data_IF_715238071755
#
_entry.id   IF_715238071755
#
_cell.length_a   1.000
_cell.length_b   1.000
_cell.length_c   1.000
_cell.angle_alpha   90.00
_cell.angle_beta   90.00
_cell.angle_gamma   90.00
#
_symmetry.space_group_name_H-M   'P 1'
#
loop_
_entity.id
_entity.type
_entity.pdbx_description
1 polymer ?
#
# COMPACT_ATOMS: atom_id res chain seq x y z
N UNK A 1 -1.59 30.13 8.47
CA UNK A 1 -0.56 29.62 7.37
C UNK A 1 0.34 29.36 7.76
N UNK A 2 1.31 29.27 8.67
CA UNK A 2 2.06 28.37 9.25
C UNK A 2 1.78 27.07 9.81
N UNK A 3 0.26 26.35 9.85
CA UNK A 3 -0.21 25.02 10.23
C UNK A 3 0.07 23.95 8.89
N UNK A 4 0.09 24.56 7.89
CA UNK A 4 0.45 24.30 6.56
C UNK A 4 1.41 23.53 6.31
N UNK A 5 2.38 24.81 6.42
CA UNK A 5 3.69 24.57 5.72
C UNK A 5 4.24 23.62 7.01
N UNK A 6 4.34 23.43 8.22
CA UNK A 6 4.20 21.99 9.12
C UNK A 6 3.65 20.83 9.13
N UNK A 7 2.57 20.58 8.21
CA UNK A 7 1.98 19.48 7.96
C UNK A 7 2.73 18.19 7.86
N UNK A 8 3.48 18.09 6.70
CA UNK A 8 4.52 16.98 6.21
C UNK A 8 5.15 16.92 7.21
N UNK A 9 5.94 17.73 8.64
CA UNK A 9 6.74 16.83 9.70
C UNK A 9 5.57 16.66 10.61
N UNK A 10 4.04 16.95 10.92
CA UNK A 10 3.01 16.60 11.59
C UNK A 10 2.79 15.09 11.35
N UNK A 11 2.29 14.91 10.01
CA UNK A 11 2.14 13.53 9.65
C UNK A 11 3.48 12.76 9.99
N UNK A 12 4.46 12.84 9.70
CA UNK A 12 5.40 12.17 9.85
C UNK A 12 6.09 11.77 11.34
N UNK A 13 5.51 13.18 12.17
CA UNK A 13 5.90 12.29 13.68
C UNK A 13 4.78 11.65 14.15
N UNK A 14 3.23 11.48 13.83
CA UNK A 14 2.20 11.07 14.20
C UNK A 14 2.64 9.35 13.63
N UNK A 15 2.99 9.40 12.58
CA UNK A 15 3.20 7.85 12.05
C UNK A 15 4.15 7.30 12.56
N UNK A 16 5.50 7.93 12.37
CA UNK A 16 6.62 7.44 12.64
C UNK A 16 6.31 6.34 13.37
N UNK A 17 5.29 6.54 14.65
CA UNK A 17 5.42 5.17 15.76
C UNK A 17 4.85 3.70 15.55
N UNK A 18 4.13 3.90 14.13
CA UNK A 18 3.19 2.73 13.25
C UNK A 18 4.18 2.39 12.30
N UNK A 19 5.28 2.61 12.12
CA UNK A 19 5.78 2.06 11.48
C UNK A 19 7.01 0.82 11.82
N UNK A 20 7.27 -0.10 11.29
CA UNK A 20 8.31 -1.19 11.51
C UNK A 20 9.27 -1.40 10.60
N UNK A 21 10.08 -1.53 10.63
CA UNK A 21 11.54 -1.93 9.66
C UNK A 21 11.71 -3.69 9.38
N UNK A 22 11.39 -4.17 10.31
CA UNK A 22 11.13 -5.61 10.89
C UNK A 22 10.45 -6.39 10.69
N UNK A 23 9.74 -7.41 10.26
CA UNK A 23 8.73 -8.23 10.13
C UNK A 23 8.34 -8.74 11.53
N UNK A 24 9.23 -9.60 11.96
CA UNK A 24 9.12 -9.96 13.25
C UNK A 24 8.68 -8.95 14.06
N UNK A 25 8.84 -7.67 14.18
CA UNK A 25 8.23 -6.43 15.28
C UNK A 25 6.73 -6.07 14.81
N UNK A 26 6.18 -6.48 13.74
CA UNK A 26 4.99 -6.19 13.15
C UNK A 26 3.61 -6.57 14.28
N UNK A 27 2.58 -6.54 14.25
CA UNK A 27 1.73 -7.08 15.06
C UNK A 27 1.02 -8.09 14.25
N UNK A 28 0.40 -8.96 14.68
CA UNK A 28 -0.41 -9.90 13.84
C UNK A 28 -1.53 -8.58 13.46
N UNK A 29 -2.09 -9.43 12.19
CA UNK A 29 -3.66 -8.46 12.19
C UNK A 29 -3.95 -9.68 11.14
N UNK A 30 -4.98 -9.69 9.93
CA UNK A 30 -5.96 -10.08 9.28
C UNK A 30 -5.12 -10.27 7.47
N UNK A 31 -4.91 -8.39 7.58
CA UNK A 31 -5.03 -8.37 6.28
C UNK A 31 -3.74 -7.27 5.93
N UNK A 32 -2.80 -7.77 4.97
CA UNK A 32 -1.74 -7.08 4.25
C UNK A 32 -2.44 -6.37 3.00
N UNK A 33 -2.05 -4.76 3.16
CA UNK A 33 -2.22 -4.00 1.45
C UNK A 33 -0.92 -3.94 1.13
N UNK A 34 -0.79 -4.21 0.24
CA UNK A 34 0.47 -4.17 -0.99
C UNK A 34 0.26 -3.22 -2.06
N UNK A 35 1.05 -1.70 -1.67
CA UNK A 35 1.00 -0.88 -2.63
C UNK A 35 1.06 -1.55 -4.22
N UNK A 36 0.95 -0.62 -5.32
CA UNK A 36 1.50 -0.97 -6.83
C UNK A 36 3.04 -0.07 -6.72
N UNK A 37 4.39 -0.12 -7.15
CA UNK A 37 5.36 0.41 -7.54
C UNK A 37 6.11 0.69 -8.95
N UNK A 38 4.93 -0.45 -9.78
CA UNK A 38 5.32 -0.09 -11.25
C UNK A 38 5.97 -1.46 -11.72
N UNK A 39 5.75 -1.70 -12.91
CA UNK A 39 6.60 -2.77 -13.63
C UNK A 39 7.98 -2.27 -14.26
N UNK A 40 9.04 -3.27 -14.33
CA UNK A 40 10.36 -3.06 -15.42
C UNK A 40 10.02 -3.51 -16.54
N UNK A 41 11.02 -2.83 -16.96
CA UNK A 41 11.46 -2.71 -18.69
C UNK A 41 10.88 -4.55 -19.59
N UNK A 42 10.66 -5.20 -18.69
CA UNK A 42 10.70 -7.01 -19.16
C UNK A 42 9.33 -7.26 -18.52
N UNK A 43 8.31 -6.35 -17.92
CA UNK A 43 7.09 -6.71 -17.79
C UNK A 43 7.03 -7.38 -16.46
N UNK A 44 7.92 -7.51 -15.35
CA UNK A 44 8.17 -8.02 -13.88
C UNK A 44 8.08 -6.93 -13.40
N UNK A 45 8.23 -7.01 -12.06
CA UNK A 45 7.99 -6.35 -10.81
C UNK A 45 9.37 -5.32 -11.14
N UNK A 46 9.05 -4.11 -10.47
CA UNK A 46 10.70 -2.76 -10.59
C UNK A 46 11.37 -3.60 -9.58
N UNK A 47 12.40 -3.18 -9.01
CA UNK A 47 12.81 -3.14 -7.95
C UNK A 47 12.55 -2.80 -6.28
N UNK A 48 11.26 -1.95 -6.57
CA UNK A 48 10.81 -1.65 -5.48
C UNK A 48 9.22 -2.30 -5.67
N UNK A 49 8.65 -2.74 -6.27
CA UNK A 49 7.54 -3.71 -6.08
C UNK A 49 8.28 -4.72 -5.67
N UNK A 50 9.06 -5.36 -6.20
CA UNK A 50 9.80 -6.66 -6.10
C UNK A 50 10.26 -6.57 -4.30
N UNK A 51 10.43 -5.49 -3.53
CA UNK A 51 10.53 -5.49 -2.22
C UNK A 51 9.00 -5.95 -1.38
N UNK A 52 8.25 -4.86 -1.84
CA UNK A 52 7.12 -5.24 -1.37
C UNK A 52 6.66 -6.51 -1.55
N UNK A 53 6.37 -7.15 -2.23
CA UNK A 53 5.95 -8.55 -2.50
C UNK A 53 7.03 -9.70 -1.57
N UNK A 54 8.17 -9.51 -1.38
CA UNK A 54 9.09 -10.10 -0.33
C UNK A 54 8.61 -9.67 0.99
N UNK A 55 8.41 -8.35 1.14
CA UNK A 55 8.18 -8.33 3.00
C UNK A 55 6.96 -8.99 2.76
N UNK A 56 6.02 -8.87 1.87
CA UNK A 56 4.43 -9.31 2.00
C UNK A 56 4.53 -10.92 2.49
N UNK A 57 5.40 -11.70 1.23
CA UNK A 57 5.32 -13.08 1.63
C UNK A 57 6.12 -13.46 2.69
N UNK A 58 6.83 -12.66 3.43
CA UNK A 58 7.61 -12.51 4.78
C UNK A 58 6.41 -12.69 5.97
N UNK A 59 5.92 -11.59 5.83
CA UNK A 59 4.75 -11.25 6.47
C UNK A 59 3.71 -12.22 6.87
N UNK A 60 3.33 -12.83 5.84
CA UNK A 60 2.68 -14.11 5.66
C UNK A 60 2.96 -15.36 6.45
N UNK A 61 4.40 -15.68 5.49
CA UNK A 61 5.23 -16.87 6.18
C UNK A 61 5.13 -16.85 7.77
N UNK A 62 5.66 -15.35 8.23
CA UNK A 62 5.52 -15.78 10.13
C UNK A 62 4.27 -15.47 10.47
N UNK A 63 3.50 -15.37 9.87
CA UNK A 63 1.55 -15.97 10.78
C UNK A 63 1.25 -14.07 11.13
N UNK A 64 2.18 -13.28 10.47
CA UNK A 64 1.71 -12.03 11.00
C UNK A 64 0.42 -11.16 9.82
N UNK A 65 -0.07 -12.18 9.18
CA UNK A 65 -0.57 -12.14 8.07
C UNK A 65 -1.78 -13.27 7.52
N UNK A 66 -3.13 -12.82 7.26
CA UNK A 66 -3.68 -14.25 6.53
C UNK A 66 -4.06 -14.26 4.91
N UNK A 67 -4.45 -12.78 4.96
CA UNK A 67 -4.19 -12.47 3.78
C UNK A 67 -3.62 -11.30 2.96
N UNK A 68 -3.41 -11.62 1.79
CA UNK A 68 -2.88 -10.14 0.90
C UNK A 68 -3.53 -9.51 0.05
N UNK A 69 -3.70 -8.76 0.15
CA UNK A 69 -4.24 -7.17 -0.69
C UNK A 69 -3.54 -6.54 -1.84
N UNK A 70 -3.37 -7.17 -3.12
CA UNK A 70 -2.58 -6.14 -3.91
C UNK A 70 -3.47 -4.99 -4.43
N UNK A 71 -2.68 -3.94 -4.55
CA UNK A 71 -3.77 -2.70 -5.35
C UNK A 71 -2.56 -1.72 -6.08
N UNK A 72 -3.37 -2.07 -7.00
CA UNK A 72 -2.43 -1.01 -8.46
C UNK A 72 -3.11 -0.87 -9.58
N UNK A 73 -2.98 -0.38 -10.48
CA UNK A 73 -3.13 0.05 -11.86
C UNK A 73 -3.31 -1.33 -12.96
N UNK A 74 -4.25 -0.58 -13.60
CA UNK A 74 -4.57 -1.58 -14.91
C UNK A 74 -5.26 -0.85 -15.77
N UNK A 75 -4.79 0.29 -16.10
CA UNK A 75 -5.78 1.40 -16.79
C UNK A 75 -5.00 1.05 -18.44
N UNK A 76 -3.67 1.09 -18.85
CA UNK A 76 -3.07 0.67 -19.60
C UNK A 76 -3.31 -0.72 -20.54
N UNK A 77 -3.71 -0.70 -21.82
CA UNK A 77 -3.69 -1.72 -22.34
C UNK A 77 -2.39 -2.40 -22.39
N UNK A 78 -2.21 -3.91 -22.26
CA UNK A 78 -0.70 -4.74 -21.71
C UNK A 78 -0.19 -4.15 -20.53
N UNK A 79 -0.30 -3.47 -19.57
CA UNK A 79 -0.12 -3.26 -18.22
C UNK A 79 -0.87 -3.34 -17.21
N UNK A 80 -1.02 -4.73 -16.38
CA UNK A 80 -1.43 -4.77 -15.28
C UNK A 80 -0.73 -5.65 -14.59
N UNK A 81 -0.71 -4.33 -13.59
CA UNK A 81 0.42 -4.73 -12.63
C UNK A 81 -0.07 -5.42 -11.18
N UNK A 82 -1.33 -5.11 -10.92
CA UNK A 82 -2.16 -6.31 -10.04
C UNK A 82 -2.32 -7.19 -10.07
N UNK A 83 -2.46 -7.91 -10.99
CA UNK A 83 -1.88 -9.45 -11.78
C UNK A 83 -0.10 -10.10 -11.72
N UNK A 84 0.81 -9.14 -12.29
CA UNK A 84 1.72 -9.34 -11.71
C UNK A 84 2.27 -9.64 -10.33
N UNK A 85 1.33 -8.94 -9.37
CA UNK A 85 1.49 -8.83 -8.07
C UNK A 85 1.03 -10.26 -7.59
N UNK A 86 0.28 -10.60 -8.26
CA UNK A 86 -0.66 -11.75 -7.68
C UNK A 86 0.12 -13.09 -8.22
N UNK A 87 0.65 -13.09 -9.91
CA UNK A 87 1.21 -14.20 -10.02
C UNK A 87 2.35 -14.55 -9.72
N UNK A 88 3.46 -13.07 -9.23
CA UNK A 88 5.08 -13.32 -8.39
C UNK A 88 4.59 -13.76 -7.12
N UNK A 89 3.18 -13.68 -6.05
CA UNK A 89 2.82 -13.95 -4.53
C UNK A 89 2.84 -15.66 -4.93
N UNK A 90 1.77 -15.83 -5.65
CA UNK A 90 1.58 -16.97 -6.01
C UNK A 90 2.21 -18.06 -6.36
N UNK A 91 2.89 -18.12 -7.92
CA UNK A 91 4.07 -18.75 -8.54
C UNK A 91 5.77 -18.65 -7.95
N UNK A 92 6.07 -17.46 -7.43
CA UNK A 92 7.46 -17.50 -7.02
C UNK A 92 7.31 -17.56 -5.41
N UNK A 93 6.21 -16.96 -4.54
CA UNK A 93 6.38 -16.89 -3.49
C UNK A 93 5.82 -18.11 -2.84
N UNK A 94 5.06 -19.10 -3.47
CA UNK A 94 3.95 -19.75 -3.38
C UNK A 94 2.71 -19.88 -2.16
N UNK A 95 2.63 -19.00 -2.14
CA UNK A 95 1.62 -18.30 -1.47
C UNK A 95 -0.02 -19.28 -1.87
N UNK A 96 -1.08 -19.88 -1.25
CA UNK A 96 -2.24 -20.34 -1.63
C UNK A 96 -3.55 -18.86 -2.82
N UNK A 97 -3.65 -19.23 -3.65
CA UNK A 97 -4.11 -18.34 -4.77
C UNK A 97 -5.36 -17.85 -4.04
N UNK A 98 -6.21 -18.51 -3.14
CA UNK A 98 -7.15 -17.79 -2.23
C UNK A 98 -6.74 -16.88 -1.13
N UNK A 99 -5.52 -16.93 -0.74
CA UNK A 99 -4.80 -15.79 0.42
C UNK A 99 -4.65 -14.41 -0.52
N UNK A 100 -4.51 -14.44 -1.90
CA UNK A 100 -4.08 -13.18 -2.50
C UNK A 100 -5.08 -12.86 -3.19
N UNK A 101 -5.80 -11.35 -2.80
CA UNK A 101 -6.91 -10.53 -3.31
C UNK A 101 -5.85 -9.82 -4.44
N UNK A 102 -6.70 -9.47 -5.26
CA UNK A 102 -6.39 -8.58 -6.30
C UNK A 102 -7.54 -7.07 -6.61
N UNK A 103 -6.99 -6.04 -6.39
CA UNK A 103 -7.61 -4.19 -6.46
C UNK A 103 -6.69 -4.23 -8.00
N UNK A 104 -7.82 -3.88 -8.27
CA UNK A 104 -7.72 -3.63 -10.15
C UNK A 104 -7.57 -1.81 -10.60
N UNK A 105 -7.64 -1.03 -9.52
CA UNK A 105 -8.40 0.01 -9.37
C UNK A 105 -7.58 1.08 -8.22
N UNK A 106 -6.07 0.50 -7.94
CA UNK A 106 -5.65 1.54 -6.86
C UNK A 106 -4.55 2.46 -7.68
N UNK A 107 -4.73 3.36 -8.21
CA UNK A 107 -4.02 3.96 -9.61
C UNK A 107 -3.44 5.23 -8.29
N UNK A 108 -3.81 5.67 -7.02
CA UNK A 108 -3.63 7.01 -6.17
C UNK A 108 -3.42 5.79 -4.53
N UNK A 109 -2.75 6.29 -3.68
CA UNK A 109 -2.87 5.79 -2.84
C UNK A 109 -4.39 6.12 -1.54
N UNK A 110 -4.99 7.12 -2.35
CA UNK A 110 -6.37 7.01 -1.75
C UNK A 110 -7.19 6.23 -2.53
N UNK A 111 -7.11 6.05 -3.84
CA UNK A 111 -8.23 5.16 -4.57
C UNK A 111 -7.59 3.35 -4.03
N UNK A 112 -6.34 3.67 -3.41
CA UNK A 112 -5.98 1.94 -2.96
C UNK A 112 -6.59 1.71 -1.29
N UNK A 113 -6.72 3.05 -0.48
CA UNK A 113 -7.29 2.94 1.09
C UNK A 113 -9.02 2.58 0.49
N UNK A 114 -9.36 3.78 -0.40
CA UNK A 114 -10.66 3.95 -0.28
C UNK A 114 -11.91 2.25 -0.57
N UNK A 115 -10.70 2.00 -1.76
CA UNK A 115 -11.47 0.79 -2.14
C UNK A 115 -11.58 -0.50 -1.19
N UNK A 116 -10.01 -0.47 -0.38
CA UNK A 116 -9.67 -1.78 0.64
C UNK A 116 -11.25 -1.23 1.38
N UNK A 117 -11.54 -0.03 1.85
CA UNK A 117 -12.47 -0.16 2.76
C UNK A 117 -13.28 -0.32 2.36
N UNK A 118 -14.18 -0.04 1.20
CA UNK A 118 -15.85 0.10 0.69
C UNK A 118 -15.80 -1.24 -0.18
N UNK A 119 -15.03 -1.73 -0.92
CA UNK A 119 -15.45 -2.61 -1.62
C UNK A 119 -14.39 -4.30 -0.97
N UNK A 120 -13.74 -4.18 -0.03
CA UNK A 120 -12.82 -5.15 0.55
C UNK A 120 -13.49 -5.56 1.91
N UNK A 121 -14.08 -4.42 2.41
CA UNK A 121 -14.52 -4.21 3.91
C UNK A 121 -12.93 -4.54 5.22
N UNK A 122 -11.82 -3.67 4.62
CA UNK A 122 -11.00 -3.98 5.23
C UNK A 122 -11.26 -2.94 6.49
N UNK A 123 -10.99 -3.19 7.66
CA UNK A 123 -11.07 -2.54 8.68
C UNK A 123 -9.86 -2.51 9.48
N UNK A 124 -8.47 -3.48 9.37
CA UNK A 124 -7.45 -3.64 9.96
C UNK A 124 -6.17 -3.93 9.12
N UNK A 125 -4.93 -3.27 8.99
CA UNK A 125 -4.07 -3.35 7.83
C UNK A 125 -2.69 -3.34 8.17
N UNK A 126 -2.18 -3.95 7.82
CA UNK A 126 -0.30 -4.02 7.66
C UNK A 126 -0.42 -3.01 6.08
N UNK A 127 0.35 -2.37 6.30
CA UNK A 127 0.39 -1.53 5.16
C UNK A 127 1.74 -1.49 4.62
N UNK A 128 2.56 -2.59 3.16
CA UNK A 128 3.03 -2.87 2.92
C UNK A 128 3.86 -1.60 1.67
N UNK A 129 4.79 -0.76 1.89
CA UNK A 129 5.16 -0.09 1.17
C UNK A 129 6.94 0.37 1.44
N UNK A 130 7.48 1.01 0.78
CA UNK A 130 8.67 1.82 1.10
C UNK A 130 8.59 2.59 1.87
N UNK A 131 9.09 2.90 2.48
CA UNK A 131 9.31 4.09 4.01
C UNK A 131 9.39 5.51 3.80
N UNK A 132 9.66 5.96 2.98
CA UNK A 132 9.21 7.25 2.40
C UNK A 132 7.44 7.55 2.13
N UNK A 133 6.81 6.65 1.58
CA UNK A 133 6.11 6.51 1.48
C UNK A 133 5.15 6.21 2.37
N UNK A 134 5.37 5.14 3.31
CA UNK A 134 4.68 4.81 4.84
C UNK A 134 3.36 5.61 5.20
N UNK A 135 4.34 7.06 6.16
CA UNK A 135 3.47 7.97 6.65
C UNK A 135 2.28 8.60 5.36
N UNK A 136 2.15 8.96 4.25
CA UNK A 136 1.05 9.08 3.65
C UNK A 136 -0.34 8.58 3.73
N UNK A 137 0.46 7.10 3.17
CA UNK A 137 -0.16 5.47 3.13
C UNK A 137 -0.88 5.70 4.86
N UNK A 138 -0.14 5.30 5.89
CA UNK A 138 -0.92 5.51 6.91
C UNK A 138 -1.27 6.13 7.20
N UNK A 139 -1.78 7.75 6.79
CA UNK A 139 -2.36 8.74 7.57
C UNK A 139 -3.48 8.73 6.17
N UNK A 140 -3.60 8.11 5.12
CA UNK A 140 -4.79 8.26 3.74
C UNK A 140 -5.49 7.01 4.63
N UNK A 141 -5.14 5.91 4.89
CA UNK A 141 -5.57 4.55 5.44
C UNK A 141 -6.25 5.00 6.49
N UNK A 142 -5.82 5.27 7.50
CA UNK A 142 -6.92 5.64 8.74
C UNK A 142 -7.64 6.63 8.90
N UNK A 143 -7.31 7.93 8.06
CA UNK A 143 -8.18 9.44 8.03
C UNK A 143 -10.02 8.27 7.00
N UNK A 144 -9.73 7.36 6.30
CA UNK A 144 -11.08 6.68 5.33
C UNK A 144 -11.07 5.49 6.20
N UNK A 145 -10.57 5.34 7.57
CA UNK A 145 -11.03 4.13 8.78
C UNK A 145 -10.79 3.06 8.55
N UNK A 146 -9.71 2.85 8.08
CA UNK A 146 -8.57 1.74 8.26
C UNK A 146 -7.63 2.08 9.07
N UNK A 147 -8.40 1.34 10.41
CA UNK A 147 -6.72 1.16 11.39
C UNK A 147 -5.46 0.35 10.73
N UNK A 148 -4.71 1.60 10.52
CA UNK A 148 -3.02 0.89 9.73
C UNK A 148 -2.02 1.13 10.45
N UNK A 149 -0.82 -0.04 10.41
CA UNK A 149 -0.03 0.06 10.49
C UNK A 149 1.06 -0.21 9.31
N UNK A 150 2.37 -0.23 9.88
CA UNK A 150 3.15 0.37 8.41
C UNK A 150 4.31 -0.94 8.84
N UNK A 151 4.53 -1.85 7.37
CA UNK A 151 5.84 -2.55 7.19
C UNK A 151 6.76 -1.92 6.11
N UNK A 152 7.84 -1.13 6.42
CA UNK A 152 8.75 -0.53 5.57
C UNK A 152 9.54 -1.99 4.44
N UNK A 153 9.08 -1.56 3.27
CA UNK A 153 9.36 -2.61 2.20
C UNK A 153 10.67 -1.88 1.71
N UNK A 154 11.59 -1.32 2.35
CA UNK A 154 12.71 -0.29 1.78
C UNK A 154 13.96 -1.58 1.95
N UNK A 155 14.22 -2.07 1.23
CA UNK A 155 15.37 -3.75 1.83
C UNK A 155 16.88 -3.25 0.86
N UNK A 156 16.89 -2.50 0.12
CA UNK A 156 17.67 -1.56 -0.60
C UNK A 156 17.68 -0.52 -1.36
N UNK A 157 18.96 0.38 -1.28
CA UNK A 157 19.08 1.52 -1.81
C UNK A 157 18.53 1.65 -3.28
N UNK A 158 17.98 2.66 -3.90
CA UNK A 158 17.12 2.66 -5.13
C UNK A 158 17.56 4.10 -5.73
N UNK A 159 18.30 4.00 -6.78
CA UNK A 159 18.69 4.97 -7.60
C UNK A 159 18.12 6.23 -7.69
N UNK A 160 16.59 6.34 -7.68
CA UNK A 160 15.61 7.41 -7.36
C UNK A 160 15.26 8.01 -5.94
N UNK A 161 15.62 7.29 -5.42
CA UNK A 161 15.83 7.55 -3.99
C UNK A 161 15.17 9.22 -3.41
N UNK A 162 16.32 9.89 -3.32
CA UNK A 162 16.15 11.42 -3.68
C UNK A 162 14.93 12.21 -3.95
N UNK A 163 14.88 11.58 -5.33
CA UNK A 163 13.75 12.27 -6.35
C UNK A 163 12.01 11.77 -5.29
N UNK A 164 11.94 10.48 -5.01
CA UNK A 164 10.91 9.86 -4.18
C UNK A 164 10.42 10.50 -3.10
N UNK A 165 11.44 10.86 -2.17
CA UNK A 165 11.57 11.53 -1.14
C UNK A 165 11.01 12.93 -1.19
N UNK A 166 11.81 13.81 -2.61
CA UNK A 166 11.02 14.97 -2.44
C UNK A 166 9.73 14.89 -2.98
N UNK A 167 9.35 14.16 -4.08
CA UNK A 167 8.09 14.35 -4.84
C UNK A 167 6.92 13.79 -3.38
N UNK A 168 7.58 13.13 -2.26
CA UNK A 168 6.23 12.71 -1.67
C UNK A 168 6.26 13.95 -0.85
N UNK A 169 6.75 14.97 0.07
CA UNK A 169 6.48 16.58 0.51
C UNK A 169 5.52 16.93 -0.62
N UNK A 170 5.39 17.08 -1.75
CA UNK A 170 4.16 17.07 -2.94
C UNK A 170 3.17 16.48 -2.66
N UNK A 171 3.49 14.99 -2.94
CA UNK A 171 1.75 14.38 -2.56
C UNK A 171 1.56 13.88 -0.95
N UNK A 172 2.68 14.49 0.30
CA UNK A 172 1.54 14.89 1.43
C UNK A 172 0.60 15.97 1.21
N UNK A 173 1.32 16.88 0.66
CA UNK A 173 -0.03 18.37 0.85
C UNK A 173 -1.07 18.08 -0.17
N UNK A 174 -0.72 17.26 -1.80
CA UNK A 174 -1.80 16.72 -2.38
C UNK A 174 -2.92 15.89 -1.40
N UNK A 175 -2.21 15.32 -0.76
CA UNK A 175 -3.43 13.70 0.32
C UNK A 175 -4.06 14.90 1.00
N UNK A 176 -3.50 15.96 1.58
CA UNK A 176 -4.22 16.99 2.49
C UNK A 176 -6.01 17.12 1.69
N UNK A 177 -5.43 17.93 0.65
CA UNK A 177 -6.25 18.56 -0.46
C UNK A 177 -7.60 17.62 -0.50
N UNK A 178 -7.43 16.14 -1.13
CA UNK A 178 -7.93 15.32 -1.09
C UNK A 178 -8.81 14.71 -0.09
N UNK A 179 -8.43 14.47 0.92
CA UNK A 179 -8.99 14.13 2.34
C UNK A 179 -9.63 15.32 3.03
N UNK A 180 -9.28 16.72 2.80
CA UNK A 180 -10.42 17.53 3.77
C UNK A 180 -10.93 18.25 2.97
N UNK A 181 -10.71 18.32 1.53
CA UNK A 181 -11.44 19.44 0.70
C UNK A 181 -12.09 19.03 -0.26
N UNK A 182 -11.43 18.33 -1.15
CA UNK A 182 -12.05 17.56 -2.24
C UNK A 182 -11.68 16.21 -2.46
N UNK A 183 -12.34 14.96 -1.71
CA UNK A 183 -12.18 13.97 -2.33
C UNK A 183 -12.46 13.42 -3.54
N UNK A 184 -11.37 12.74 -4.58
CA UNK A 184 -11.40 12.38 -5.66
C UNK A 184 -12.53 11.07 -5.93
N UNK A 185 -13.04 11.48 -6.81
CA UNK A 185 -13.34 10.26 -7.13
C UNK A 185 -12.71 8.98 -7.57
N UNK A 186 -13.09 7.71 -6.83
CA UNK A 186 -12.57 6.58 -7.29
C UNK A 186 -13.34 6.06 -7.95
N UNK A 187 -12.78 4.82 -8.52
CA UNK A 187 -13.61 3.29 -9.15
C UNK A 187 -14.49 2.81 -7.88
N UNK A 188 -15.66 2.82 -8.08
CA UNK A 188 -16.30 2.21 -6.78
C UNK A 188 -16.30 1.12 -7.21
N UNK A 189 -17.44 0.12 -6.79
CA UNK A 189 -17.85 -1.32 -7.04
C UNK A 189 -18.36 -1.57 -5.59
N UNK A 190 -19.63 -2.77 -5.94
CA UNK A 190 -20.69 -3.19 -4.80
C UNK A 190 -19.69 -4.32 -3.83
N UNK A 191 -19.52 -3.85 -2.30
CA UNK A 191 -19.24 -4.42 -1.47
C UNK A 191 -18.80 -5.98 -1.83
N UNK A 192 -17.84 -6.71 -1.55
CA UNK A 192 -17.52 -7.95 -1.45
C UNK A 192 -18.01 -8.56 0.04
N UNK A 193 -18.96 -9.35 -0.30
CA UNK A 193 -19.80 -9.79 0.98
C UNK A 193 -19.23 -11.22 1.95
N UNK A 194 -18.50 -11.88 1.17
CA UNK A 194 -18.50 -12.89 1.58
C UNK A 194 -16.32 -12.74 1.31
N UNK A 195 -16.15 -11.92 2.28
CA UNK A 195 -14.65 -11.33 2.55
C UNK A 195 -14.07 -12.35 3.49
N UNK A 196 -13.45 -13.40 3.64
CA UNK A 196 -12.82 -14.46 4.66
C UNK A 196 -11.56 -13.50 5.13
N UNK A 197 -11.76 -12.10 5.53
CA UNK A 197 -10.84 -11.26 5.68
C UNK A 197 -10.48 -11.30 7.10
#
# INVERSE_FOLDING_TARGET
>A
MLLILFFPCFVLFKTSRHIFTEVVSAPITTVAIVFGAGLNALGGPSDVLQDRLTVAADLYYQGKIQTILVSGDNRVEGYNEPQVMFETLTEDFYIPIEDVKIDYAGRRTYDTCARAKSIWGVDHALLVTQAYHLPRALWTCTTLGIESQGVSATLQPYLKDLWFRVRELGALYQMAFDLYFSSPSFIGGDPIIDLDL
#
